data_IF_381284782673
#
_entry.id   IF_381284782673
#
_cell.length_a   1.000
_cell.length_b   1.000
_cell.length_c   1.000
_cell.angle_alpha   90.00
_cell.angle_beta   90.00
_cell.angle_gamma   90.00
#
_symmetry.space_group_name_H-M   'P 1'
#
loop_
_entity.id
_entity.type
_entity.pdbx_description
1 polymer ?
#
# COMPACT_ATOMS: atom_id res chain seq x y z
N UNK A 1 -15.25 -2.50 17.57
CA UNK A 1 -14.46 -2.78 16.04
C UNK A 1 -13.32 -2.54 16.04
N UNK A 2 -11.96 -3.13 15.35
CA UNK A 2 -11.10 -2.75 14.89
C UNK A 2 -11.43 -2.07 13.67
N UNK A 3 -10.24 -0.46 13.73
CA UNK A 3 -10.58 -0.12 12.61
C UNK A 3 -9.17 -0.72 11.30
N UNK A 4 -9.24 -0.66 10.18
CA UNK A 4 -8.48 -1.62 9.23
C UNK A 4 -8.74 -0.54 8.04
N UNK A 5 -6.94 -0.74 7.60
CA UNK A 5 -6.98 -0.32 5.96
C UNK A 5 -6.80 -1.52 5.01
N UNK A 6 -7.46 -1.16 3.89
CA UNK A 6 -6.99 -2.26 2.87
C UNK A 6 -6.58 -1.24 1.71
N UNK A 7 -5.94 -2.22 0.86
CA UNK A 7 -5.67 -1.53 -0.57
C UNK A 7 -6.30 -2.31 -1.46
N UNK A 8 -6.75 -2.33 -2.78
CA UNK A 8 -7.46 -2.37 -3.76
C UNK A 8 -6.22 -2.20 -4.69
N UNK A 9 -6.12 -3.59 -5.74
CA UNK A 9 -5.55 -3.18 -7.08
C UNK A 9 -5.41 -4.18 -8.00
N UNK A 10 -5.64 -3.76 -9.52
CA UNK A 10 -6.37 -4.77 -10.48
C UNK A 10 -5.98 -4.17 -11.72
N UNK A 11 -5.82 -5.12 -12.78
CA UNK A 11 -5.51 -4.44 -14.40
C UNK A 11 -5.64 -5.24 -15.57
N UNK A 12 -6.72 -6.54 -14.88
CA UNK A 12 -7.10 -7.47 -15.67
C UNK A 12 -9.14 -6.90 -15.65
N UNK A 13 -9.88 -6.63 -16.98
CA UNK A 13 -11.25 -6.75 -16.84
C UNK A 13 -11.96 -4.74 -16.89
N UNK A 14 -12.95 -4.96 -16.38
CA UNK A 14 -13.86 -4.02 -15.59
C UNK A 14 -13.51 -3.95 -14.19
N UNK A 15 -11.90 -3.35 -13.81
CA UNK A 15 -11.34 -2.80 -12.30
C UNK A 15 -12.05 -2.57 -11.70
N UNK A 16 -13.08 -1.40 -12.09
CA UNK A 16 -13.77 -0.29 -10.88
C UNK A 16 -14.94 -1.23 -10.82
N UNK A 17 -15.98 -1.87 -11.58
CA UNK A 17 -16.85 -2.77 -11.08
C UNK A 17 -16.37 -4.04 -10.23
N UNK A 18 -15.08 -4.38 -10.65
CA UNK A 18 -14.63 -5.68 -9.52
C UNK A 18 -14.29 -4.94 -8.39
N UNK A 19 -13.43 -3.83 -8.02
CA UNK A 19 -13.87 -3.52 -6.60
C UNK A 19 -14.75 -2.88 -6.22
N UNK A 20 -15.87 -2.04 -6.58
CA UNK A 20 -17.15 -2.46 -6.06
C UNK A 20 -18.01 -3.14 -5.42
N UNK A 21 -17.38 -4.34 -6.46
CA UNK A 21 -18.21 -5.80 -6.17
C UNK A 21 -17.38 -6.83 -4.93
N UNK A 22 -15.67 -6.35 -5.16
CA UNK A 22 -15.19 -6.51 -3.96
C UNK A 22 -15.52 -5.69 -2.26
N UNK A 23 -16.06 -4.73 -2.49
CA UNK A 23 -16.43 -3.80 -1.36
C UNK A 23 -17.83 -4.34 -0.61
N UNK A 24 -18.70 -4.66 -1.59
CA UNK A 24 -19.68 -5.27 -1.59
C UNK A 24 -19.77 -6.33 -0.87
N UNK A 25 -19.55 -7.41 -1.54
CA UNK A 25 -18.94 -8.85 -1.14
C UNK A 25 -18.05 -8.88 0.32
N UNK A 26 -17.55 -8.20 0.70
CA UNK A 26 -16.64 -7.64 2.17
C UNK A 26 -17.95 -7.19 2.65
N UNK A 27 -18.69 -6.16 2.99
CA UNK A 27 -19.87 -5.32 3.19
C UNK A 27 -20.55 -6.53 3.65
N UNK A 28 -21.13 -7.80 3.09
CA UNK A 28 -21.75 -8.72 3.52
C UNK A 28 -21.69 -9.46 4.42
N UNK A 29 -20.30 -9.28 4.91
CA UNK A 29 -20.13 -10.35 5.92
C UNK A 29 -19.77 -9.64 6.88
N UNK A 30 -20.62 -11.21 8.25
CA UNK A 30 -21.18 -10.67 9.14
C UNK A 30 -19.54 -9.84 10.38
N UNK A 31 -19.89 -8.86 10.38
CA UNK A 31 -19.40 -7.62 11.79
C UNK A 31 -17.73 -7.58 10.86
N UNK A 32 -18.13 -7.49 9.10
CA UNK A 32 -17.26 -5.96 8.56
C UNK A 32 -18.27 -5.01 8.36
N UNK A 33 -17.72 -3.62 8.17
CA UNK A 33 -18.21 -2.82 7.99
C UNK A 33 -17.47 -1.61 7.38
N UNK A 34 -17.49 -1.11 5.64
CA UNK A 34 -17.02 -0.51 4.77
C UNK A 34 -16.87 1.22 5.01
N UNK A 35 -16.33 1.50 5.47
CA UNK A 35 -16.67 2.84 6.73
C UNK A 35 -16.38 4.41 5.13
N UNK A 36 -15.22 4.17 4.53
CA UNK A 36 -14.48 4.82 3.13
C UNK A 36 -13.75 4.20 2.23
N UNK A 37 -14.30 4.89 1.32
CA UNK A 37 -13.32 4.58 -0.18
C UNK A 37 -12.58 5.66 -0.75
N UNK A 38 -11.57 5.40 -1.29
CA UNK A 38 -10.70 6.53 -2.26
C UNK A 38 -10.83 6.65 -3.59
N UNK A 39 -10.76 7.33 -4.23
CA UNK A 39 -10.85 7.21 -5.64
C UNK A 39 -9.74 6.36 -6.27
N UNK A 40 -10.18 5.98 -7.31
CA UNK A 40 -8.97 4.94 -8.12
C UNK A 40 -7.69 5.93 -8.29
N UNK A 41 -6.71 5.16 -8.51
CA UNK A 41 -5.76 5.77 -9.16
C UNK A 41 -5.00 4.86 -10.63
N UNK A 42 -4.26 5.41 -11.27
CA UNK A 42 -3.72 4.77 -12.34
C UNK A 42 -2.13 4.81 -12.00
N UNK A 43 -1.88 3.46 -12.11
CA UNK A 43 -0.38 3.30 -11.41
C UNK A 43 0.30 2.95 -12.53
N UNK A 44 1.86 2.80 -12.87
CA UNK A 44 2.82 1.69 -13.27
C UNK A 44 2.85 0.46 -13.11
N UNK A 45 3.05 -0.56 -13.80
CA UNK A 45 3.49 -1.58 -13.10
C UNK A 45 4.91 -1.84 -12.94
N UNK A 46 4.36 -2.69 -11.61
CA UNK A 46 5.86 -3.00 -10.70
C UNK A 46 6.50 -4.50 -11.35
N UNK A 47 7.04 -4.71 -11.46
CA UNK A 47 7.88 -6.06 -12.16
C UNK A 47 7.34 -6.56 -13.55
N UNK A 48 8.48 -6.94 -14.38
CA UNK A 48 8.41 -7.20 -15.25
C UNK A 48 7.41 -8.08 -15.91
N UNK A 49 6.50 -9.25 -15.63
CA UNK A 49 5.68 -9.69 -15.86
C UNK A 49 4.06 -9.17 -15.26
N UNK A 50 4.10 -8.39 -15.19
CA UNK A 50 2.92 -7.26 -14.27
C UNK A 50 1.71 -6.74 -15.45
N UNK A 51 2.66 -6.63 -16.57
CA UNK A 51 1.42 -6.44 -17.71
C UNK A 51 0.82 -4.99 -17.85
N UNK A 52 -0.44 -4.71 -18.44
CA UNK A 52 -0.62 -3.07 -18.45
C UNK A 52 -0.86 -2.39 -17.15
N UNK A 53 -0.57 -1.32 -17.38
CA UNK A 53 -1.07 -0.44 -16.04
C UNK A 53 -2.48 -0.83 -14.95
N UNK A 54 -2.46 -0.64 -13.49
CA UNK A 54 -3.01 -1.14 -12.83
C UNK A 54 -4.02 -0.06 -12.03
N UNK A 55 -4.99 -0.44 -11.89
CA UNK A 55 -6.15 0.47 -11.00
C UNK A 55 -5.36 0.58 -9.11
N UNK A 56 -5.52 1.47 -8.34
CA UNK A 56 -4.87 0.97 -7.20
C UNK A 56 -6.25 2.34 -6.23
N UNK A 57 -6.62 1.63 -5.07
CA UNK A 57 -7.52 2.50 -4.52
C UNK A 57 -7.05 2.03 -3.08
N UNK A 58 -7.70 2.32 -2.06
CA UNK A 58 -7.77 2.23 -0.68
C UNK A 58 -9.21 2.24 -0.43
N UNK A 59 -9.40 1.51 1.00
CA UNK A 59 -10.76 1.49 1.97
C UNK A 59 -10.51 1.06 3.46
N UNK A 60 -10.76 2.28 4.00
CA UNK A 60 -11.66 2.15 5.40
C UNK A 60 -12.20 0.81 5.55
N UNK A 61 -12.16 -0.04 7.16
CA UNK A 61 -13.33 -0.86 7.35
C UNK A 61 -13.51 -1.13 8.79
N UNK A 62 -14.21 -1.08 9.48
CA UNK A 62 -14.25 -1.41 10.98
C UNK A 62 -14.74 -2.77 11.08
N UNK A 63 -14.18 -3.98 11.60
CA UNK A 63 -14.50 -5.56 12.18
C UNK A 63 -14.55 -5.62 13.46
N UNK A 64 -15.20 -6.71 13.48
CA UNK A 64 -15.16 -8.16 14.98
C UNK A 64 -14.44 -8.65 14.81
N UNK A 65 -13.73 -9.36 13.11
CA UNK A 65 -13.02 -10.19 12.91
C UNK A 65 -11.56 -9.94 13.71
N UNK A 66 -11.34 -11.05 13.95
CA UNK A 66 -9.70 -11.42 14.19
C UNK A 66 -9.50 -11.15 12.93
N UNK A 67 -7.74 -10.57 13.10
CA UNK A 67 -6.74 -10.10 11.90
C UNK A 67 -6.57 -11.71 10.79
N UNK A 68 -6.38 -12.64 11.49
CA UNK A 68 -6.52 -13.69 10.29
C UNK A 68 -7.74 -14.00 10.00
N UNK A 69 -9.08 -13.88 10.40
CA UNK A 69 -10.37 -14.24 9.65
C UNK A 69 -10.51 -13.19 8.72
N UNK A 70 -10.26 -12.22 8.76
CA UNK A 70 -10.16 -10.93 8.19
C UNK A 70 -9.44 -10.98 6.29
N UNK A 71 -8.10 -11.03 7.48
CA UNK A 71 -7.07 -11.44 6.25
C UNK A 71 -7.87 -13.10 4.99
N UNK A 72 -7.94 -13.94 6.07
CA UNK A 72 -9.24 -14.93 5.34
C UNK A 72 -10.29 -14.90 4.30
N UNK A 73 -11.09 -13.59 5.04
CA UNK A 73 -12.31 -13.49 4.21
C UNK A 73 -11.55 -12.56 2.87
N UNK A 74 -10.28 -11.69 2.62
CA UNK A 74 -10.52 -10.65 1.68
C UNK A 74 -9.56 -11.70 0.85
N UNK A 75 -9.01 -12.72 0.97
CA UNK A 75 -8.65 -13.65 0.28
C UNK A 75 -9.83 -14.61 -0.48
N UNK A 76 -10.71 -15.00 0.29
CA UNK A 76 -11.47 -15.51 -0.18
C UNK A 76 -12.81 -14.99 -1.43
N UNK A 77 -12.54 -13.55 -0.98
CA UNK A 77 -13.36 -12.35 -2.18
C UNK A 77 -12.59 -12.61 -3.60
N UNK A 78 -11.09 -12.14 -3.15
CA UNK A 78 -10.28 -12.13 -4.52
C UNK A 78 -10.41 -13.48 -5.13
N UNK A 79 -10.85 -14.68 -4.70
CA UNK A 79 -10.67 -16.10 -5.23
C UNK A 79 -12.13 -16.02 -5.89
N UNK A 80 -13.25 -15.49 -5.32
CA UNK A 80 -14.61 -14.92 -6.00
C UNK A 80 -14.61 -14.20 -6.95
N UNK A 81 -13.52 -13.38 -7.22
CA UNK A 81 -13.77 -12.45 -8.39
C UNK A 81 -12.77 -12.83 -9.21
N UNK A 82 -12.18 -14.36 -9.40
CA UNK A 82 -11.58 -14.98 -10.60
C UNK A 82 -10.04 -14.44 -10.20
N UNK A 83 -9.26 -14.60 -9.19
CA UNK A 83 -7.80 -14.77 -8.30
C UNK A 83 -7.76 -15.85 -8.16
N UNK A 84 -6.83 -16.63 -8.82
CA UNK A 84 -6.66 -18.00 -8.28
C UNK A 84 -5.54 -17.32 -6.83
N UNK A 85 -5.47 -18.52 -6.00
CA UNK A 85 -4.73 -18.81 -4.95
C UNK A 85 -3.04 -18.78 -4.93
N UNK A 86 -2.70 -19.65 -5.94
CA UNK A 86 -1.53 -20.19 -6.59
C UNK A 86 -1.27 -19.41 -7.79
N UNK A 87 -0.82 -18.00 -7.33
CA UNK A 87 0.05 -17.11 -8.85
C UNK A 87 1.21 -16.56 -8.68
N UNK A 88 1.91 -16.33 -9.08
CA UNK A 88 3.64 -15.92 -8.95
C UNK A 88 3.22 -14.24 -8.85
N UNK A 89 4.24 -13.82 -8.05
CA UNK A 89 4.51 -12.33 -8.10
C UNK A 89 4.46 -11.88 -8.81
N UNK A 90 4.00 -10.41 -9.02
CA UNK A 90 3.78 -9.16 -10.47
C UNK A 90 3.50 -9.74 -11.52
N UNK A 91 1.98 -10.52 -11.55
CA UNK A 91 1.12 -11.42 -12.22
C UNK A 91 0.02 -10.39 -12.93
N UNK A 92 -0.89 -10.22 -13.97
CA UNK A 92 -1.58 -9.37 -13.84
C UNK A 92 -2.94 -10.20 -13.17
N UNK A 93 -4.15 -9.34 -12.87
CA UNK A 93 -4.84 -9.76 -11.49
C UNK A 93 -6.38 -9.06 -11.78
N UNK A 94 -7.42 -9.65 -11.41
CA UNK A 94 -9.02 -9.10 -11.38
C UNK A 94 -8.63 -7.91 -10.40
N UNK A 95 -8.62 -8.27 -9.13
CA UNK A 95 -8.31 -7.85 -8.23
C UNK A 95 -6.88 -8.52 -7.23
N UNK A 96 -6.25 -7.88 -6.13
CA UNK A 96 -5.82 -7.66 -5.18
C UNK A 96 -6.49 -6.90 -4.02
N UNK A 97 -6.65 -7.79 -2.46
CA UNK A 97 -7.03 -6.77 -1.33
C UNK A 97 -5.74 -7.26 -0.46
N UNK A 98 -4.90 -6.15 0.09
CA UNK A 98 -4.04 -6.57 0.89
C UNK A 98 -4.33 -5.92 1.99
N UNK A 99 -4.48 -6.74 3.46
CA UNK A 99 -4.68 -5.86 4.46
C UNK A 99 -3.36 -4.56 4.88
N UNK A 100 -3.58 -3.50 4.81
CA UNK A 100 -2.24 -2.42 4.92
C UNK A 100 -2.41 -2.23 6.81
N UNK A 101 -3.56 -2.02 7.45
CA UNK A 101 -3.01 -1.72 9.44
C UNK A 101 -4.18 -2.85 9.75
N UNK A 102 -4.31 -3.12 10.74
CA UNK A 102 -5.55 -3.64 11.99
C UNK A 102 -5.61 -3.25 13.20
N UNK A 103 -5.82 -1.60 13.28
CA UNK A 103 -5.44 -0.77 14.46
C UNK A 103 -3.97 -0.76 14.54
N UNK A 104 -3.70 -0.70 15.49
CA UNK A 104 -2.03 -0.57 15.89
C UNK A 104 -1.35 -2.24 16.06
N UNK A 105 -2.63 -3.45 15.60
CA UNK A 105 -1.48 -4.49 15.77
C UNK A 105 0.02 -4.11 14.71
N UNK A 106 0.86 -4.87 15.26
CA UNK A 106 2.51 -5.41 14.67
C UNK A 106 2.82 -6.54 14.97
N UNK A 107 2.13 -7.37 13.68
CA UNK A 107 2.29 -9.03 14.00
C UNK A 107 3.38 -9.37 12.20
N UNK A 108 4.19 -10.13 12.80
CA UNK A 108 5.20 -10.54 11.71
C UNK A 108 5.57 -12.34 11.76
N UNK A 109 4.45 -12.87 11.43
CA UNK A 109 4.52 -14.22 11.46
C UNK A 109 4.04 -14.74 9.59
N UNK A 110 4.09 -16.25 9.55
CA UNK A 110 4.09 -17.16 8.28
C UNK A 110 2.43 -16.57 8.09
N UNK A 111 1.68 -16.79 8.52
CA UNK A 111 0.35 -16.50 8.28
C UNK A 111 -0.23 -14.85 8.13
N UNK A 112 0.19 -14.01 9.17
CA UNK A 112 -0.21 -12.80 9.01
C UNK A 112 1.11 -11.63 8.99
N UNK A 113 1.41 -10.88 8.16
CA UNK A 113 2.37 -9.84 8.21
C UNK A 113 1.32 -8.35 8.00
N UNK A 114 0.89 -7.44 9.13
CA UNK A 114 0.40 -6.58 9.64
C UNK A 114 1.39 -5.58 10.61
N UNK A 115 1.83 -4.21 10.27
CA UNK A 115 1.27 -3.15 8.46
C UNK A 115 1.71 -4.19 7.70
N UNK A 116 0.86 -3.97 6.58
CA UNK A 116 1.90 -4.83 5.06
C UNK A 116 3.00 -4.37 4.77
N UNK A 117 3.99 -4.99 4.81
CA UNK A 117 5.30 -5.10 5.07
C UNK A 117 6.42 -3.88 3.95
N UNK A 118 5.23 -4.14 2.42
CA UNK A 118 5.08 -3.07 1.41
C UNK A 118 4.78 -1.60 1.55
N UNK A 119 3.68 -1.69 3.12
CA UNK A 119 2.55 -0.18 2.50
C UNK A 119 3.32 0.53 2.58
N UNK A 120 4.56 1.29 2.94
CA UNK A 120 5.50 2.46 3.78
C UNK A 120 6.68 3.00 2.66
N UNK A 121 6.55 2.28 1.53
CA UNK A 121 7.78 2.74 0.43
C UNK A 121 6.53 2.85 -1.23
N UNK A 122 5.13 1.72 -1.18
CA UNK A 122 4.28 1.69 -2.44
C UNK A 122 3.84 2.77 -2.66
N UNK A 123 3.80 3.90 -3.47
CA UNK A 123 3.30 4.77 -3.98
C UNK A 123 2.02 4.30 -4.56
N UNK A 124 1.70 3.67 -5.15
CA UNK A 124 0.43 3.35 -5.65
C UNK A 124 -0.79 2.91 -3.89
N UNK A 125 0.19 2.37 -2.95
CA UNK A 125 -1.06 1.97 -1.75
C UNK A 125 -1.10 3.50 -0.78
N UNK A 126 0.24 4.22 -1.24
CA UNK A 126 -0.03 5.21 0.22
C UNK A 126 -0.59 6.56 -0.70
N UNK A 127 -0.84 7.16 -1.75
CA UNK A 127 -1.06 7.88 -2.50
C UNK A 127 -3.27 7.96 -2.31
N UNK A 128 -3.55 6.42 -2.73
CA UNK A 128 -5.08 6.40 -2.15
C UNK A 128 -5.21 6.31 -0.91
N UNK A 129 -4.39 5.86 0.61
CA UNK A 129 -4.51 5.78 1.62
C UNK A 129 -4.47 6.98 1.82
N UNK A 130 -3.81 8.18 1.50
CA UNK A 130 -3.73 9.21 2.03
C UNK A 130 -4.69 9.95 1.72
N UNK A 131 -5.89 9.86 0.16
CA UNK A 131 -7.16 10.47 0.32
C UNK A 131 -8.45 10.17 1.44
N UNK A 132 -8.22 8.95 2.37
CA UNK A 132 -9.08 8.87 2.91
C UNK A 132 -8.67 8.38 4.90
N UNK A 133 -7.27 8.27 4.71
CA UNK A 133 -6.43 7.93 6.38
C UNK A 133 -5.10 8.70 6.36
N UNK A 134 -4.87 9.88 5.71
CA UNK A 134 -3.40 10.38 5.85
C UNK A 134 -2.63 10.66 6.76
N UNK A 135 -3.64 11.28 7.87
CA UNK A 135 -3.54 11.58 8.99
C UNK A 135 -3.06 10.40 10.01
N UNK A 136 -3.41 9.06 9.64
CA UNK A 136 -3.72 7.65 10.46
C UNK A 136 -2.30 7.51 10.41
N UNK A 137 -1.62 6.75 11.79
CA UNK A 137 -0.24 6.62 12.29
C UNK A 137 -0.30 5.25 11.77
N UNK A 138 1.22 5.04 11.04
CA UNK A 138 1.80 3.91 10.38
C UNK A 138 2.14 2.95 11.70
N UNK A 139 1.47 1.84 12.47
CA UNK A 139 2.10 1.32 13.85
C UNK A 139 3.27 1.08 14.19
N UNK A 140 4.37 0.72 12.97
CA UNK A 140 5.24 -0.06 12.69
C UNK A 140 6.65 1.39 12.81
N UNK A 141 6.16 2.61 12.11
CA UNK A 141 7.10 3.28 11.54
C UNK A 141 7.08 4.65 12.30
N UNK A 142 5.69 5.28 13.31
CA UNK A 142 5.38 6.03 13.98
C UNK A 142 5.50 7.58 13.44
N UNK A 143 4.73 7.00 12.18
CA UNK A 143 4.46 8.63 10.98
C UNK A 143 3.40 8.50 10.24
N UNK A 144 2.91 9.29 10.18
CA UNK A 144 1.59 9.18 9.18
C UNK A 144 1.28 8.65 7.97
N UNK A 145 0.64 8.33 7.40
CA UNK A 145 0.87 8.08 5.83
C UNK A 145 0.75 8.88 5.12
N UNK A 146 0.61 9.98 5.35
CA UNK A 146 1.03 11.74 4.73
C UNK A 146 2.61 11.36 5.24
N UNK A 147 2.69 11.44 6.05
CA UNK A 147 4.12 12.14 6.23
C UNK A 147 5.11 10.72 5.56
N UNK A 148 4.89 9.62 5.29
CA UNK A 148 5.06 8.30 4.35
C UNK A 148 5.54 8.96 3.32
N UNK A 149 4.03 9.48 2.56
CA UNK A 149 3.98 9.46 1.48
C UNK A 149 5.04 10.87 0.99
N UNK A 150 5.03 11.82 2.07
CA UNK A 150 5.74 12.97 1.90
C UNK A 150 7.18 13.04 1.35
N UNK A 151 7.67 11.56 2.13
CA UNK A 151 9.18 11.33 1.98
C UNK A 151 9.39 10.99 0.66
N UNK A 152 8.70 10.58 -0.31
CA UNK A 152 8.92 9.58 -1.29
C UNK A 152 8.37 10.79 -2.69
N UNK A 153 7.80 11.71 -2.34
CA UNK A 153 7.44 12.80 -3.67
C UNK A 153 8.80 13.73 -3.31
N UNK A 154 9.67 13.68 -2.52
CA UNK A 154 11.00 14.40 -2.78
C UNK A 154 11.81 14.40 -3.95
N UNK A 155 11.76 15.19 -4.99
CA UNK A 155 13.22 14.40 -5.97
C UNK A 155 14.53 15.52 -6.26
N UNK A 156 15.23 15.16 -6.57
CA UNK A 156 15.43 13.78 -6.61
C UNK A 156 15.45 13.13 -5.46
N UNK A 157 14.85 11.53 -5.28
CA UNK A 157 14.63 11.08 -4.08
C UNK A 157 15.47 10.25 -3.70
N UNK A 158 16.26 10.96 -2.17
CA UNK A 158 17.29 10.07 -1.45
C UNK A 158 17.19 9.05 -1.31
N UNK A 159 17.66 7.84 -1.53
CA UNK A 159 18.10 6.13 -1.45
C UNK A 159 19.19 6.05 -0.75
N UNK A 160 19.15 5.38 0.71
CA UNK A 160 20.73 5.15 0.71
C UNK A 160 20.22 3.37 0.69
N UNK A 161 21.80 2.23 0.54
CA UNK A 161 21.42 1.12 -0.05
C UNK A 161 22.39 0.86 1.62
N UNK A 162 21.93 -0.19 2.50
CA UNK A 162 22.79 -1.08 3.54
C UNK A 162 23.65 -2.05 2.34
N UNK A 163 24.61 -2.09 1.79
CA UNK A 163 25.20 -3.40 1.27
C UNK A 163 26.50 -3.57 0.81
N UNK A 164 27.41 -4.83 1.21
CA UNK A 164 28.47 -4.84 0.97
C UNK A 164 28.90 -4.82 -0.50
N UNK A 165 27.88 -4.92 -1.64
CA UNK A 165 27.89 -4.55 -3.12
C UNK A 165 27.49 -3.41 -3.33
N UNK A 166 27.41 -2.46 -2.28
CA UNK A 166 26.63 -1.18 -2.47
C UNK A 166 26.82 -0.18 -3.87
N UNK A 167 28.04 0.17 -4.33
CA UNK A 167 28.35 0.62 -5.32
C UNK A 167 28.38 -0.11 -6.84
N UNK A 168 28.28 -1.37 -6.65
CA UNK A 168 28.19 -2.50 -8.18
C UNK A 168 26.44 -1.95 -8.13
N UNK A 169 25.60 -2.19 -7.14
CA UNK A 169 24.21 -1.97 -7.56
C UNK A 169 23.93 -0.67 -7.90
N UNK A 170 24.46 0.60 -6.95
CA UNK A 170 24.46 1.31 -7.52
C UNK A 170 24.94 2.14 -9.28
N UNK A 171 25.60 1.40 -9.17
CA UNK A 171 26.34 1.60 -10.78
C UNK A 171 25.08 1.07 -11.99
N UNK A 172 24.32 -0.40 -11.83
CA UNK A 172 23.68 -1.20 -12.00
C UNK A 172 22.43 -0.69 -12.24
N UNK A 173 22.19 -0.03 -11.27
CA UNK A 173 20.71 1.02 -10.64
C UNK A 173 20.63 2.38 -11.88
N UNK A 174 21.56 3.25 -11.56
CA UNK A 174 21.91 4.97 -11.41
C UNK A 174 20.98 5.02 -13.21
N UNK A 175 21.12 4.16 -14.43
CA UNK A 175 20.91 4.46 -15.49
C UNK A 175 19.18 4.25 -15.66
N UNK A 176 18.62 3.58 -14.82
CA UNK A 176 17.45 3.16 -14.80
C UNK A 176 16.45 3.89 -13.83
N UNK A 177 16.90 4.76 -12.56
CA UNK A 177 16.62 5.49 -12.17
C UNK A 177 16.92 7.15 -11.75
N UNK A 178 17.00 7.79 -13.07
CA UNK A 178 17.84 9.06 -12.51
C UNK A 178 17.30 9.90 -11.86
N UNK A 179 16.02 9.49 -11.51
CA UNK A 179 15.32 10.46 -10.18
C UNK A 179 15.91 10.37 -8.82
N UNK A 180 16.53 9.67 -8.59
CA UNK A 180 17.20 9.30 -7.38
C UNK A 180 18.86 9.51 -7.16
N UNK A 181 18.70 10.14 -6.12
CA UNK A 181 20.18 10.37 -5.41
C UNK A 181 20.36 9.48 -4.39
N UNK A 182 21.58 8.59 -4.35
CA UNK A 182 21.70 7.63 -3.87
C UNK A 182 22.91 8.32 -2.49
N UNK A 183 22.42 8.43 -1.45
CA UNK A 183 23.00 8.85 -0.37
C UNK A 183 24.27 8.09 0.30
N UNK A 184 24.93 8.51 0.36
CA UNK A 184 26.27 8.50 1.34
C UNK A 184 26.00 7.34 2.88
N UNK A 185 25.44 8.22 3.27
CA UNK A 185 24.89 7.73 5.27
C UNK A 185 23.25 7.83 5.20
N UNK A 186 22.65 6.85 6.07
CA UNK A 186 21.49 6.63 5.66
C UNK A 186 20.78 8.24 6.85
N UNK A 187 20.98 8.63 7.80
CA UNK A 187 20.94 9.80 8.22
C UNK A 187 20.50 10.98 6.98
N UNK A 188 21.04 10.97 5.80
CA UNK A 188 20.80 11.89 4.76
C UNK A 188 19.10 11.39 4.04
N UNK A 189 18.58 10.19 4.85
CA UNK A 189 17.31 9.77 4.23
C UNK A 189 16.48 10.31 5.29
N UNK A 190 16.54 10.67 6.65
CA UNK A 190 15.83 10.52 8.04
C UNK A 190 14.78 11.22 7.63
N UNK A 191 15.18 12.56 6.82
CA UNK A 191 13.66 13.33 6.72
C UNK A 191 12.81 12.99 5.59
N UNK A 192 13.58 12.70 4.63
CA UNK A 192 13.19 12.30 3.34
C UNK A 192 13.48 10.95 2.59
N UNK A 193 12.65 10.64 1.77
CA UNK A 193 13.28 9.39 1.14
C UNK A 193 13.48 7.69 1.46
N UNK A 194 14.29 7.15 1.35
CA UNK A 194 14.23 5.89 2.06
C UNK A 194 16.01 4.79 2.07
N UNK A 195 15.46 4.66 3.17
CA UNK A 195 16.98 3.62 3.93
C UNK A 195 16.49 2.30 3.75
N UNK A 196 17.46 1.31 2.74
CA UNK A 196 17.30 -0.21 2.64
C UNK A 196 18.17 -0.96 2.55
N UNK A 197 18.25 -2.12 3.40
CA UNK A 197 17.11 -3.18 3.79
C UNK A 197 16.38 -2.67 5.43
N UNK A 198 16.48 -1.18 5.50
CA UNK A 198 16.26 -0.75 6.73
C UNK A 198 15.25 -1.17 7.48
N UNK A 199 15.29 -1.35 8.95
CA UNK A 199 13.79 -1.77 9.46
C UNK A 199 12.40 -1.08 9.00
N UNK A 200 11.41 -2.05 8.67
CA UNK A 200 11.36 -3.46 8.03
C UNK A 200 12.35 -3.63 6.48
N UNK A 201 12.72 -4.53 6.73
CA UNK A 201 13.80 -4.96 5.50
C UNK A 201 12.07 -5.09 4.19
N UNK A 202 12.41 -4.47 3.28
CA UNK A 202 11.02 -4.55 1.98
C UNK A 202 11.02 -6.59 2.05
N UNK A 203 10.20 -6.99 1.68
CA UNK A 203 10.07 -8.20 0.49
C UNK A 203 10.27 -8.06 -0.40
N UNK A 204 10.09 -6.97 -1.58
CA UNK A 204 10.29 -6.75 -2.63
C UNK A 204 11.90 -6.60 -3.71
N UNK A 205 11.69 -6.77 -4.44
CA UNK A 205 13.22 -7.16 -4.71
C UNK A 205 13.68 -5.32 -4.81
N UNK A 206 15.05 -5.17 -5.10
CA UNK A 206 15.54 -3.81 -4.96
C UNK A 206 15.07 -2.81 -5.79
N UNK A 207 15.17 -3.69 -7.16
CA UNK A 207 14.29 -2.80 -8.55
C UNK A 207 13.34 -2.05 -7.98
N UNK A 208 12.04 -3.57 -7.97
CA UNK A 208 10.22 -3.27 -7.92
C UNK A 208 10.30 -2.15 -6.40
N UNK A 209 10.78 -2.39 -5.24
CA UNK A 209 11.11 -1.03 -4.51
C UNK A 209 11.38 0.27 -5.29
N UNK A 210 12.33 0.12 -5.34
CA UNK A 210 12.23 2.18 -6.22
C UNK A 210 11.19 2.36 -7.44
N UNK A 211 11.04 1.43 -8.24
CA UNK A 211 10.08 1.48 -9.18
C UNK A 211 8.87 2.00 -8.33
N UNK A 212 8.07 0.89 -7.16
CA UNK A 212 7.28 1.10 -6.65
C UNK A 212 7.21 2.77 -5.80
N UNK A 213 8.22 3.11 -5.65
CA UNK A 213 8.66 5.00 -4.39
C UNK A 213 8.77 5.59 -5.93
N UNK A 214 8.80 5.32 -7.07
CA UNK A 214 9.06 6.53 -8.06
C UNK A 214 8.21 6.61 -9.00
N UNK A 215 7.59 5.51 -9.13
CA UNK A 215 6.85 4.99 -10.38
C UNK A 215 5.00 5.98 -10.22
N UNK A 216 5.13 6.39 -11.60
CA UNK A 216 3.83 7.27 -11.98
C UNK A 216 2.78 7.07 -11.19
N UNK A 217 1.86 7.78 -10.48
CA UNK A 217 0.15 8.00 -9.63
C UNK A 217 -0.36 8.79 -10.25
N UNK A 218 -1.36 8.73 -11.08
CA UNK A 218 -2.36 9.53 -11.79
C UNK A 218 -3.76 9.48 -11.02
N UNK A 219 -4.12 10.08 -10.79
CA UNK A 219 -6.02 10.08 -10.04
C UNK A 219 -7.03 9.96 -11.28
N UNK A 220 -7.78 8.77 -10.97
CA UNK A 220 -8.75 8.39 -12.06
C UNK A 220 -10.03 8.59 -11.23
N UNK A 221 -11.15 8.12 -11.88
CA UNK A 221 -12.28 8.15 -11.56
C UNK A 221 -13.06 7.50 -10.38
N UNK A 222 -14.08 7.74 -9.37
CA UNK A 222 -14.14 6.51 -8.06
C UNK A 222 -14.87 5.70 -8.90
N UNK A 223 -14.67 4.47 -7.58
CA UNK A 223 -15.01 3.20 -7.05
C UNK A 223 -16.44 3.22 -7.31
N UNK A 224 -17.77 2.88 -8.42
CA UNK A 224 -19.21 3.40 -8.17
C UNK A 224 -19.83 2.45 -6.86
N UNK A 225 -20.59 3.10 -6.88
CA UNK A 225 -21.40 2.96 -5.33
C UNK A 225 -19.89 3.61 -4.26
N UNK A 226 -19.38 3.62 -4.30
CA UNK A 226 -18.17 4.26 -3.04
C UNK A 226 -17.71 5.72 -3.53
N UNK A 227 -18.60 6.31 -3.39
CA UNK A 227 -17.69 8.06 -3.56
C UNK A 227 -16.50 8.53 -2.51
N UNK A 228 -15.62 9.01 -3.13
CA UNK A 228 -14.67 9.46 -2.27
C UNK A 228 -15.12 10.58 -1.04
N UNK A 229 -14.99 10.63 0.35
CA UNK A 229 -15.37 11.71 1.41
C UNK A 229 -15.07 12.96 0.96
N UNK A 230 -16.16 14.26 1.10
CA UNK A 230 -15.56 15.19 1.15
C UNK A 230 -14.31 15.61 1.92
N UNK A 231 -13.49 15.76 1.63
CA UNK A 231 -11.88 16.34 2.88
C UNK A 231 -12.20 14.61 4.05
N UNK A 232 -10.99 14.20 4.01
CA UNK A 232 -10.77 13.21 5.27
C UNK A 232 -10.94 13.65 7.15
N UNK A 233 -12.22 13.04 7.62
CA UNK A 233 -12.20 12.86 8.57
C UNK A 233 -10.95 13.06 9.75
N UNK A 234 -11.03 14.09 10.34
CA UNK A 234 -9.80 14.06 11.46
C UNK A 234 -10.21 12.92 12.71
N UNK A 235 -8.68 12.35 13.06
CA UNK A 235 -8.98 11.08 13.42
C UNK A 235 -9.24 11.92 14.94
N UNK A 236 -10.56 11.40 15.39
CA UNK A 236 -10.82 11.88 17.33
C UNK A 236 -9.34 11.94 17.81
N UNK A 237 -8.99 12.92 18.73
CA UNK A 237 -7.80 12.34 19.82
C UNK A 237 -8.50 11.57 20.40
N UNK A 238 -7.82 10.08 20.53
CA UNK A 238 -8.10 9.24 21.69
C UNK A 238 -7.93 9.91 23.25
N UNK A 239 -8.91 9.36 23.98
CA UNK A 239 -8.96 10.19 25.39
C UNK A 239 -7.67 10.56 26.32
N UNK A 240 -7.54 12.05 26.28
CA UNK A 240 -6.30 11.78 27.19
C UNK A 240 -6.50 11.21 28.51
N UNK A 241 -5.17 10.68 28.89
CA UNK A 241 -4.90 9.85 30.44
C UNK A 241 -4.75 11.17 31.13
N UNK A 242 -5.72 10.81 32.25
CA UNK A 242 -5.60 11.38 33.75
C UNK A 242 -4.54 10.81 34.58
#
# INVERSE_FOLDING_TARGET
MTECLIALGGNIGDVRTTFATALELLATQPGIEITSASRCFVTEPVGENAGPAYLNAAATLVTSLKPDQLLETTKRVEHQLGREQDHATWVPRTVDLDLVTYGDLVAQNDRLKVPHPGCWYRRFVLDPVCRIAGSTRHPARNLTFDQLRERLLVRPLPVWLDSDERDERIEELRGRFPEIVWANDPAATHDNGIALPGDPVPPDSLVDVLTAAVGGVELADEIPGWPEPDSAPTASPGPDST
#
